data_IF_606570872000
#
_entry.id   IF_606570872000
#
_cell.length_a   1.000
_cell.length_b   1.000
_cell.length_c   1.000
_cell.angle_alpha   90.00
_cell.angle_beta   90.00
_cell.angle_gamma   90.00
#
_symmetry.space_group_name_H-M   'P 1'
#
loop_
_entity.id
_entity.type
_entity.pdbx_description
1 polymer ?
#
# COMPACT_ATOMS: atom_id res chain seq x y z
N UNK A 1 13.14 2.23 -5.57
CA UNK A 1 12.08 1.65 -4.52
C UNK A 1 10.42 0.86 -5.13
N UNK A 2 10.54 0.13 -5.16
CA UNK A 2 9.78 -1.10 -5.41
C UNK A 2 8.59 -0.78 -4.26
N UNK A 3 7.93 0.45 -4.33
CA UNK A 3 5.94 0.54 -3.16
C UNK A 3 5.58 0.88 -4.28
N UNK A 4 4.49 0.56 -4.19
CA UNK A 4 3.24 0.78 -4.74
C UNK A 4 1.55 0.08 -4.76
N UNK A 5 0.88 0.24 -5.12
CA UNK A 5 -0.68 -0.03 -4.77
C UNK A 5 -0.45 -1.60 -5.02
N UNK A 6 0.32 -2.42 -6.14
CA UNK A 6 0.55 -3.83 -6.31
C UNK A 6 0.85 -4.01 -5.18
N UNK A 7 1.68 -3.70 -4.53
CA UNK A 7 3.20 -4.87 -3.80
C UNK A 7 1.91 -5.30 -2.91
N UNK A 8 2.72 -6.72 -2.76
CA UNK A 8 1.97 -7.85 -2.39
C UNK A 8 2.58 -7.61 -0.84
N UNK A 9 1.29 -7.73 -0.30
CA UNK A 9 1.60 -8.46 1.65
C UNK A 9 1.84 -9.56 1.69
N UNK A 10 2.70 -10.06 2.58
CA UNK A 10 2.98 -11.24 3.41
C UNK A 10 3.17 -11.32 4.47
N UNK A 11 3.06 -12.66 5.39
CA UNK A 11 4.18 -12.57 7.00
C UNK A 11 4.62 -14.01 6.77
N UNK A 12 5.93 -13.72 6.81
CA UNK A 12 7.27 -14.48 7.08
C UNK A 12 7.22 -14.88 8.08
N UNK A 13 7.73 -16.45 8.67
CA UNK A 13 7.49 -17.15 9.52
C UNK A 13 8.19 -17.38 11.00
N UNK A 14 8.50 -15.32 10.86
CA UNK A 14 8.75 -14.94 12.46
C UNK A 14 7.85 -14.07 12.68
N UNK A 15 7.14 -14.34 11.79
CA UNK A 15 5.57 -13.41 12.25
C UNK A 15 5.49 -12.01 12.13
N UNK A 16 6.56 -11.48 10.88
CA UNK A 16 6.58 -10.32 10.44
C UNK A 16 6.26 -9.89 8.98
N UNK A 17 5.48 -8.95 9.18
CA UNK A 17 4.74 -8.56 7.99
C UNK A 17 5.33 -7.83 6.88
N UNK A 18 5.18 -8.28 5.99
CA UNK A 18 6.30 -7.34 4.45
C UNK A 18 5.37 -7.04 3.84
N UNK A 19 5.95 -6.01 3.27
CA UNK A 19 4.91 -5.09 1.60
C UNK A 19 5.89 -5.12 0.62
N UNK A 20 6.10 -5.38 -0.21
CA UNK A 20 6.66 -5.69 -1.55
C UNK A 20 8.22 -6.92 -0.98
N UNK A 21 8.88 -6.68 -2.05
CA UNK A 21 8.98 -6.06 -2.96
C UNK A 21 8.29 -6.85 -4.40
N UNK A 22 7.80 -7.88 -4.31
CA UNK A 22 6.95 -8.39 -5.36
C UNK A 22 5.48 -7.53 -4.96
N UNK A 23 5.55 -7.77 -6.84
CA UNK A 23 4.13 -7.24 -7.10
C UNK A 23 3.14 -7.63 -8.04
N UNK A 24 1.96 -7.50 -7.44
CA UNK A 24 0.75 -8.30 -8.06
C UNK A 24 0.50 -7.72 -9.62
N UNK A 25 1.41 -6.97 -9.99
CA UNK A 25 1.31 -6.07 -11.48
C UNK A 25 0.06 -5.03 -11.74
N UNK A 26 -0.69 -5.20 -12.72
CA UNK A 26 -2.08 -4.89 -13.47
C UNK A 26 -2.87 -6.11 -13.55
N UNK A 27 -2.09 -7.30 -14.03
CA UNK A 27 -3.20 -8.58 -14.15
C UNK A 27 -2.26 -9.73 -13.93
N UNK A 28 -2.65 -10.90 -12.71
CA UNK A 28 -4.45 -10.55 -11.99
C UNK A 28 -3.68 -9.40 -11.54
N UNK A 29 -3.29 -8.51 -10.50
CA UNK A 29 -3.28 -7.53 -9.83
C UNK A 29 -3.66 -7.88 -8.78
N UNK A 30 -4.21 -6.38 -7.75
CA UNK A 30 -5.30 -6.71 -6.39
C UNK A 30 -5.98 -6.93 -6.79
N UNK A 31 -6.49 -8.07 -4.86
CA UNK A 31 -7.56 -9.16 -5.12
C UNK A 31 -8.67 -8.10 -5.42
N UNK A 32 -9.14 -7.12 -4.95
CA UNK A 32 -9.82 -6.12 -5.56
C UNK A 32 -10.28 -5.52 -6.73
N UNK A 33 -9.31 -5.97 -8.16
CA UNK A 33 -9.66 -5.80 -9.35
C UNK A 33 -10.52 -7.10 -9.84
N UNK A 34 -10.63 -8.60 -8.96
CA UNK A 34 -11.55 -9.57 -9.29
C UNK A 34 -11.24 -10.03 -10.92
N UNK A 35 -9.83 -10.22 -10.86
CA UNK A 35 -9.09 -10.78 -11.48
C UNK A 35 -8.70 -12.49 -11.27
N UNK A 36 -8.79 -12.80 -10.43
CA UNK A 36 -8.06 -14.50 -10.22
C UNK A 36 -7.03 -14.04 -9.17
N UNK A 37 -6.58 -12.91 -8.71
CA UNK A 37 -5.57 -13.03 -7.64
C UNK A 37 -5.94 -12.99 -6.18
N UNK A 38 -5.63 -13.71 -5.05
CA UNK A 38 -6.53 -13.40 -3.79
C UNK A 38 -4.87 -12.98 -2.60
N UNK A 39 -3.68 -12.60 -3.24
CA UNK A 39 -3.43 -12.12 -2.97
C UNK A 39 -3.30 -10.55 -2.46
N UNK A 40 -2.99 -10.31 -0.75
CA UNK A 40 -3.28 -8.89 -0.64
C UNK A 40 -2.26 -8.18 -0.86
N UNK A 41 -2.48 -6.49 -1.18
CA UNK A 41 -1.78 -5.70 -1.80
C UNK A 41 -2.33 -4.58 -0.72
N UNK A 42 -1.22 -3.61 -1.72
CA UNK A 42 -1.71 -2.06 -0.74
C UNK A 42 -2.81 -1.44 -1.64
N UNK A 43 -3.35 -1.88 -2.78
CA UNK A 43 -4.48 -1.59 -3.23
C UNK A 43 -5.71 -2.31 -2.06
N UNK A 44 -5.52 -3.40 -1.73
CA UNK A 44 -6.69 -3.94 -1.21
C UNK A 44 -6.79 -3.30 0.54
N UNK A 45 -5.69 -3.21 0.84
CA UNK A 45 -5.52 -2.45 2.06
C UNK A 45 -6.53 -0.69 2.24
N UNK A 46 -5.92 -0.26 0.70
CA UNK A 46 -6.47 1.11 0.94
C UNK A 46 -8.05 0.87 0.36
N UNK A 47 -8.06 -0.15 -0.06
CA UNK A 47 -10.37 0.03 -0.14
C UNK A 47 -10.56 -1.03 1.31
N UNK A 48 -9.81 -1.23 1.73
CA UNK A 48 -10.35 -2.08 3.06
C UNK A 48 -10.74 -0.61 4.08
N UNK A 49 -9.93 0.02 4.33
CA UNK A 49 -9.51 1.71 4.78
C UNK A 49 -10.53 2.34 4.52
N UNK A 50 -11.57 2.72 3.01
CA UNK A 50 -11.83 2.95 2.58
C UNK A 50 -11.42 4.24 2.36
N UNK A 51 -10.35 4.64 1.69
CA UNK A 51 -9.41 5.52 0.99
C UNK A 51 -9.86 5.45 -0.29
N UNK A 52 -10.22 4.17 -1.09
CA UNK A 52 -10.57 4.02 -2.27
C UNK A 52 -12.67 3.93 -2.33
N UNK A 53 -13.07 4.35 -3.39
CA UNK A 53 -14.75 3.92 -3.84
C UNK A 53 -14.77 2.74 -4.32
N UNK A 54 -15.36 1.80 -4.24
CA UNK A 54 -15.81 0.53 -5.45
C UNK A 54 -16.12 0.79 -6.37
N UNK A 55 -17.28 1.91 -6.31
CA UNK A 55 -17.99 1.81 -7.63
C UNK A 55 -17.37 3.46 -8.97
N UNK A 56 -16.71 4.19 -7.87
CA UNK A 56 -16.12 5.26 -8.91
C UNK A 56 -14.41 4.98 -9.32
N UNK A 57 -13.99 3.51 -9.23
CA UNK A 57 -12.63 3.62 -9.70
C UNK A 57 -12.32 3.78 -11.15
N UNK A 58 -11.15 4.25 -11.14
CA UNK A 58 -10.80 4.66 -12.53
C UNK A 58 -12.18 5.45 -13.44
N UNK A 59 -12.70 6.38 -12.92
CA UNK A 59 -13.65 7.16 -13.28
C UNK A 59 -14.60 6.13 -13.75
N UNK A 60 -14.79 5.03 -13.03
CA UNK A 60 -16.22 3.88 -12.82
C UNK A 60 -16.08 2.98 -14.46
N UNK A 61 -14.87 3.03 -14.85
CA UNK A 61 -14.32 2.56 -15.90
C UNK A 61 -14.25 0.50 -15.17
N UNK A 62 -14.03 0.60 -13.50
CA UNK A 62 -13.54 -0.89 -12.65
C UNK A 62 -14.36 -0.39 -11.95
N UNK A 63 -15.24 -1.40 -11.37
CA UNK A 63 -15.55 -2.10 -10.18
C UNK A 63 -14.58 -2.47 -9.18
N UNK A 64 -14.50 -2.40 -7.68
CA UNK A 64 -13.72 -3.23 -7.09
C UNK A 64 -14.74 -3.85 -6.38
N UNK A 65 -14.29 -5.01 -6.10
CA UNK A 65 -14.31 -6.08 -5.43
C UNK A 65 -13.79 -5.72 -4.23
N UNK A 66 -14.73 -5.51 -3.04
CA UNK A 66 -14.54 -5.15 -1.54
C UNK A 66 -14.43 -6.60 -0.85
N UNK A 67 -15.45 -7.53 -1.24
CA UNK A 67 -15.37 -8.28 -0.80
C UNK A 67 -14.04 -9.40 -0.49
N UNK A 68 -13.28 -9.28 -2.17
CA UNK A 68 -12.31 -10.10 -2.30
C UNK A 68 -11.08 -9.17 -1.80
N UNK A 69 -11.29 -7.73 -1.43
CA UNK A 69 -10.46 -7.46 -0.80
C UNK A 69 -9.93 -7.86 0.66
N UNK A 70 -11.36 -8.08 1.31
CA UNK A 70 -11.39 -8.16 2.92
C UNK A 70 -10.84 -9.54 3.09
N UNK A 71 -10.80 -10.96 2.12
CA UNK A 71 -10.91 -11.80 2.47
C UNK A 71 -9.41 -11.79 2.13
N UNK A 72 -8.78 -11.45 1.33
CA UNK A 72 -7.29 -11.16 1.29
C UNK A 72 -6.64 -10.84 2.62
N UNK A 73 -7.16 -9.45 3.13
CA UNK A 73 -6.74 -9.04 4.31
C UNK A 73 -6.87 -9.98 4.98
N UNK A 74 -7.51 -10.48 5.42
CA UNK A 74 -8.03 -11.50 6.59
C UNK A 74 -7.15 -12.32 6.54
N UNK A 75 -6.83 -13.04 5.45
CA UNK A 75 -5.55 -13.88 5.59
C UNK A 75 -4.28 -13.38 6.16
N UNK A 76 -3.90 -11.85 6.18
CA UNK A 76 -2.93 -11.27 6.80
C UNK A 76 -3.43 -11.36 8.43
N UNK A 77 -4.59 -11.17 8.41
CA UNK A 77 -5.16 -10.63 10.00
C UNK A 77 -4.61 -11.83 11.02
N UNK A 78 -5.00 -13.23 10.15
CA UNK A 78 -5.41 -14.35 10.89
C UNK A 78 -3.58 -15.00 10.79
N UNK A 79 -2.90 -14.41 10.13
CA UNK A 79 -1.46 -14.74 10.40
C UNK A 79 -0.59 -13.64 11.22
N UNK A 80 -1.09 -12.75 11.86
CA UNK A 80 -0.90 -11.69 12.62
C UNK A 80 -1.65 -11.89 14.16
N UNK A 81 -3.22 -12.80 14.22
CA UNK A 81 -3.49 -12.49 15.46
C UNK A 81 -4.70 -11.67 15.73
N UNK A 82 -4.89 -10.79 14.56
CA UNK A 82 -5.14 -9.66 14.30
C UNK A 82 -6.48 -9.09 13.68
N UNK A 83 -7.12 -7.84 14.40
CA UNK A 83 -8.54 -7.65 13.71
C UNK A 83 -8.21 -7.02 11.73
N UNK A 84 -9.15 -7.24 10.63
CA UNK A 84 -8.83 -6.77 9.41
C UNK A 84 -8.83 -5.06 9.12
N UNK A 85 -9.07 -4.50 10.32
CA UNK A 85 -8.55 -3.28 10.05
C UNK A 85 -7.29 -2.67 10.41
N UNK A 86 -6.54 -3.24 11.70
CA UNK A 86 -5.74 -3.41 11.91
C UNK A 86 -4.47 -4.04 11.21
N UNK A 87 -4.90 -5.30 10.27
CA UNK A 87 -3.94 -5.61 9.27
C UNK A 87 -3.74 -4.62 8.11
N UNK A 88 -4.68 -4.42 8.05
CA UNK A 88 -4.73 -3.23 6.73
C UNK A 88 -3.91 -1.97 6.82
N UNK A 89 -4.63 -1.37 8.09
CA UNK A 89 -3.83 -0.46 8.76
C UNK A 89 -1.98 -0.82 8.69
N UNK A 90 -1.67 -1.83 9.21
CA UNK A 90 -0.21 -2.21 9.31
C UNK A 90 0.45 -1.92 7.80
N UNK A 91 -0.21 -2.61 6.74
CA UNK A 91 0.43 -2.77 5.55
C UNK A 91 0.13 -1.39 4.69
N UNK A 92 -0.55 -0.18 5.06
CA UNK A 92 -0.12 0.74 4.77
C UNK A 92 0.47 1.49 5.42
N UNK A 93 1.07 1.40 6.58
CA UNK A 93 1.99 2.12 7.23
C UNK A 93 3.44 1.22 7.03
N UNK A 94 3.53 0.17 6.85
CA UNK A 94 4.87 -0.47 5.97
C UNK A 94 5.28 0.37 5.00
N UNK A 95 4.13 0.13 3.71
CA UNK A 95 4.51 1.00 2.79
C UNK A 95 4.98 1.97 2.25
N UNK A 96 3.92 2.95 3.56
CA UNK A 96 4.43 4.05 3.28
C UNK A 96 5.83 4.83 4.34
N UNK A 97 6.31 3.69 5.32
CA UNK A 97 7.66 3.84 5.66
C UNK A 97 8.68 3.27 4.74
N UNK A 98 8.38 2.29 3.70
CA UNK A 98 9.45 1.93 2.63
C UNK A 98 9.26 2.88 1.86
N UNK A 99 8.24 3.73 1.26
CA UNK A 99 8.25 4.90 0.62
C UNK A 99 9.14 6.57 0.94
N UNK A 100 9.25 6.56 2.41
CA UNK A 100 9.70 8.02 2.91
C UNK A 100 11.16 7.28 3.72
N UNK A 101 11.85 5.99 3.73
CA UNK A 101 12.83 5.91 3.98
C UNK A 101 13.71 5.63 2.18
N UNK A 102 13.27 5.29 1.20
CA UNK A 102 13.56 5.49 0.36
C UNK A 102 13.76 7.21 -0.23
N UNK A 103 12.81 7.96 0.03
CA UNK A 103 12.63 9.23 -0.40
C UNK A 103 14.30 9.76 0.75
N UNK A 104 14.40 9.32 1.75
CA UNK A 104 15.28 10.30 3.08
C UNK A 104 16.45 9.39 2.10
N UNK A 105 17.35 8.13 1.85
CA UNK A 105 18.30 7.29 1.43
C UNK A 105 18.27 8.03 0.15
N UNK A 106 17.73 8.35 -0.71
CA UNK A 106 18.31 9.14 -1.90
C UNK A 106 18.53 10.57 -1.86
N UNK A 107 17.99 11.02 -0.75
CA UNK A 107 17.95 12.70 -0.19
C UNK A 107 19.63 12.63 0.45
N UNK A 108 20.30 11.57 1.57
CA UNK A 108 20.98 11.43 1.82
C UNK A 108 22.48 11.21 1.12
N UNK A 109 21.93 10.25 0.61
CA UNK A 109 23.23 10.11 -0.67
C UNK A 109 23.21 11.24 -1.89
N UNK A 110 22.25 12.38 -2.01
CA UNK A 110 23.22 13.25 -2.52
C UNK A 110 23.33 14.63 -1.37
N UNK A 111 23.30 14.20 -0.16
CA UNK A 111 23.82 15.26 1.05
C UNK A 111 22.95 16.40 1.33
N UNK A 112 21.63 16.05 0.97
CA UNK A 112 20.66 17.28 0.96
C UNK A 112 19.43 16.78 2.35
N UNK A 113 19.34 17.70 3.03
CA UNK A 113 17.92 17.40 3.73
C UNK A 113 16.82 17.54 2.79
N UNK A 114 15.90 16.66 2.87
CA UNK A 114 14.54 16.73 2.70
C UNK A 114 13.98 17.77 3.07
N UNK A 115 13.74 18.37 4.68
CA UNK A 115 12.97 19.51 4.73
C UNK A 115 12.97 20.59 3.93
N UNK A 116 14.70 20.65 3.27
CA UNK A 116 14.77 21.65 2.09
C UNK A 116 13.77 22.03 1.06
N UNK A 117 13.13 20.85 0.89
CA UNK A 117 12.69 20.69 -0.67
C UNK A 117 10.97 20.33 -0.07
N UNK A 118 10.11 20.79 -1.57
CA UNK A 118 8.92 20.27 -1.29
C UNK A 118 8.51 18.74 -1.90
N UNK A 119 7.95 17.94 -1.01
CA UNK A 119 7.03 16.82 -2.09
C UNK A 119 6.27 16.84 -3.02
N UNK A 120 6.79 16.60 -4.40
CA UNK A 120 5.66 16.20 -5.37
C UNK A 120 5.33 14.91 -5.48
N UNK A 121 4.37 14.33 -5.11
CA UNK A 121 3.58 13.35 -5.19
C UNK A 121 3.08 13.05 -6.51
N UNK A 122 3.07 12.04 -7.41
CA UNK A 122 2.51 12.10 -8.84
C UNK A 122 1.91 10.49 -9.03
N UNK A 123 1.60 9.86 -10.14
CA UNK A 123 0.78 8.79 -9.99
C UNK A 123 -0.45 8.70 -8.84
N UNK A 124 -1.24 7.50 -9.48
CA UNK A 124 -2.58 7.36 -9.69
C UNK A 124 -2.90 6.62 -8.00
N UNK A 125 -2.16 6.50 -7.35
CA UNK A 125 -2.09 5.91 -5.79
C UNK A 125 -1.39 6.78 -5.01
N UNK A 126 -0.83 8.29 -5.71
CA UNK A 126 -0.04 8.99 -4.64
C UNK A 126 -0.33 9.37 -3.64
N UNK A 127 -2.25 10.35 -4.07
CA UNK A 127 -2.56 10.96 -3.13
C UNK A 127 -2.70 10.52 -1.64
N UNK A 128 -3.38 9.27 -2.12
CA UNK A 128 -3.43 8.12 -0.56
C UNK A 128 -2.05 7.88 0.40
N UNK A 129 -0.91 7.80 -0.41
CA UNK A 129 0.51 8.09 0.80
C UNK A 129 1.23 9.67 1.28
N UNK A 130 0.86 10.38 0.06
CA UNK A 130 1.66 11.49 0.22
C UNK A 130 1.92 12.26 1.33
N UNK A 131 0.77 12.26 2.02
CA UNK A 131 0.58 13.13 3.39
C UNK A 131 1.57 12.60 4.43
N UNK A 132 1.02 10.72 4.09
CA UNK A 132 1.66 10.21 5.45
C UNK A 132 3.39 10.23 5.65
N UNK A 133 3.72 10.05 3.88
CA UNK A 133 4.81 10.07 3.01
C UNK A 133 5.99 11.40 4.18
N UNK A 134 4.86 12.54 3.75
CA UNK A 134 5.74 13.82 4.53
C UNK A 134 5.88 14.10 5.55
N UNK A 135 4.68 13.75 6.45
CA UNK A 135 5.15 13.63 7.91
C UNK A 135 5.91 12.51 8.50
N UNK A 136 6.51 11.68 7.73
CA UNK A 136 7.49 10.72 8.31
C UNK A 136 8.59 11.47 8.16
N UNK A 137 8.63 12.24 6.44
CA UNK A 137 10.13 13.41 6.42
C UNK A 137 10.42 14.52 6.96
N UNK A 138 8.80 14.53 7.87
CA UNK A 138 8.94 15.81 8.82
C UNK A 138 8.97 17.53 8.03
N UNK A 139 8.09 17.37 6.82
CA UNK A 139 7.58 18.27 5.83
C UNK A 139 6.22 18.89 5.92
#
# INVERSE_FOLDING_TARGET
>A
IGAGGGSVARVDAGGILHVGPESAGAVPGPACYGLGSSAATVTDANLVLGYLDPASFLGGRRKLDRTAAEAAIDDIAAALGLDRLSAARGIHRVVNTTMAEGVRLVSVRRGVDPRRFALLAFGGASGLHATDVARQLDL
#
